data_IF_686378741721
#
_entry.id   IF_686378741721
#
_cell.length_a   1.000
_cell.length_b   1.000
_cell.length_c   1.000
_cell.angle_alpha   90.00
_cell.angle_beta   90.00
_cell.angle_gamma   90.00
#
_symmetry.space_group_name_H-M   'P 1'
#
loop_
_entity.id
_entity.type
_entity.pdbx_description
1 polymer ?
#
# COMPACT_ATOMS: atom_id res chain seq x y z
N UNK A 1 14.19 -32.92 19.22
CA UNK A 1 13.14 -33.25 18.43
C UNK A 1 11.80 -33.42 18.81
N UNK A 2 10.96 -32.32 19.02
CA UNK A 2 9.76 -32.53 19.42
C UNK A 2 8.56 -33.33 18.20
N UNK A 3 7.80 -34.04 18.34
CA UNK A 3 6.93 -34.91 17.41
C UNK A 3 6.25 -33.89 16.58
N UNK A 4 6.09 -33.93 15.36
CA UNK A 4 5.53 -32.57 14.47
C UNK A 4 3.96 -32.88 14.84
N UNK A 5 3.10 -31.80 15.70
CA UNK A 5 2.09 -31.89 15.95
C UNK A 5 1.50 -31.53 14.61
N UNK A 6 0.43 -32.40 14.15
CA UNK A 6 -0.84 -32.63 13.06
C UNK A 6 -1.49 -31.41 13.89
N UNK A 7 -1.21 -30.40 12.42
CA UNK A 7 -2.26 -29.18 12.65
C UNK A 7 -3.24 -29.20 13.49
N UNK A 8 -3.97 -28.61 14.40
CA UNK A 8 -5.29 -28.86 14.83
C UNK A 8 -6.43 -28.89 13.93
N UNK A 9 -7.49 -29.31 13.74
CA UNK A 9 -8.76 -29.37 12.94
C UNK A 9 -9.15 -27.44 12.98
N UNK A 10 -8.97 -26.97 13.97
CA UNK A 10 -8.60 -25.39 14.33
C UNK A 10 -7.88 -24.80 13.99
N UNK A 11 -6.82 -24.97 13.36
CA UNK A 11 -5.95 -24.13 12.67
C UNK A 11 -5.99 -24.15 10.73
N UNK A 12 -6.31 -25.52 10.62
CA UNK A 12 -6.76 -25.15 8.88
C UNK A 12 -7.87 -24.31 8.86
N UNK A 13 -8.72 -23.73 9.53
CA UNK A 13 -9.74 -23.36 9.42
C UNK A 13 -9.38 -21.85 9.08
N UNK A 14 -7.89 -21.41 9.24
CA UNK A 14 -7.01 -20.03 8.76
C UNK A 14 -6.93 -20.07 7.17
N UNK A 15 -6.58 -21.31 6.85
CA UNK A 15 -6.51 -21.48 5.22
C UNK A 15 -7.71 -21.66 5.13
N UNK A 16 -8.67 -22.05 5.05
CA UNK A 16 -10.29 -22.24 4.69
C UNK A 16 -11.03 -20.70 4.57
N UNK A 17 -10.29 -20.12 5.48
CA UNK A 17 -10.70 -18.47 6.12
C UNK A 17 -10.09 -17.78 4.58
N UNK A 18 -8.89 -17.52 4.63
CA UNK A 18 -7.69 -16.48 3.65
C UNK A 18 -8.56 -16.76 2.49
N UNK A 19 -8.78 -18.07 1.78
CA UNK A 19 -9.65 -18.36 0.35
C UNK A 19 -10.90 -17.77 0.23
N UNK A 20 -11.81 -17.64 1.58
CA UNK A 20 -12.74 -17.24 1.49
C UNK A 20 -12.79 -15.65 1.70
N UNK A 21 -12.13 -15.07 2.35
CA UNK A 21 -12.12 -13.67 2.30
C UNK A 21 -11.39 -13.16 1.47
N UNK A 22 -10.15 -14.32 0.52
CA UNK A 22 -9.50 -13.32 -0.70
C UNK A 22 -10.59 -13.71 -1.84
N UNK A 23 -11.94 -14.22 -2.21
CA UNK A 23 -13.18 -14.27 -2.62
C UNK A 23 -14.04 -13.25 -2.48
N UNK A 24 -14.12 -12.78 -1.31
CA UNK A 24 -14.88 -11.85 -0.69
C UNK A 24 -14.57 -10.49 -1.06
N UNK A 25 -12.90 -10.36 -1.34
CA UNK A 25 -12.12 -9.03 -1.42
C UNK A 25 -12.55 -9.15 -2.95
N UNK A 26 -12.23 -10.05 -3.49
CA UNK A 26 -12.53 -9.35 -4.95
C UNK A 26 -14.08 -9.37 -5.76
N UNK A 27 -14.98 -9.78 -5.06
CA UNK A 27 -16.26 -9.70 -5.23
C UNK A 27 -17.03 -8.20 -5.10
N UNK A 28 -16.21 -8.23 -3.68
CA UNK A 28 -16.43 -6.40 -3.17
C UNK A 28 -15.95 -5.52 -4.42
N UNK A 29 -14.91 -5.32 -4.70
CA UNK A 29 -13.95 -4.74 -5.57
C UNK A 29 -15.03 -4.62 -6.71
N UNK A 30 -14.90 -5.78 -7.65
CA UNK A 30 -16.24 -5.72 -8.46
C UNK A 30 -17.12 -4.75 -8.57
N UNK A 31 -18.13 -5.30 -6.98
CA UNK A 31 -19.32 -4.62 -7.01
C UNK A 31 -19.18 -2.97 -6.62
N UNK A 32 -18.00 -2.63 -5.97
CA UNK A 32 -17.67 -1.08 -6.07
C UNK A 32 -17.58 -0.31 -7.27
N UNK A 33 -16.57 -0.79 -7.87
CA UNK A 33 -15.98 -0.43 -9.16
C UNK A 33 -17.37 -0.46 -10.16
N UNK A 34 -18.17 -1.04 -9.90
CA UNK A 34 -19.33 -0.91 -10.73
C UNK A 34 -20.30 0.21 -10.15
N UNK A 35 -20.16 0.12 -8.93
CA UNK A 35 -20.82 1.21 -7.82
C UNK A 35 -20.50 3.03 -8.08
N UNK A 36 -18.81 2.97 -8.17
CA UNK A 36 -17.90 4.18 -8.76
C UNK A 36 -18.43 4.83 -9.90
N UNK A 37 -18.77 3.80 -11.04
CA UNK A 37 -18.72 4.42 -12.55
C UNK A 37 -20.92 4.74 -12.25
N UNK A 38 -21.22 4.04 -11.79
CA UNK A 38 -22.75 4.68 -11.82
C UNK A 38 -22.71 6.10 -11.08
N UNK A 39 -21.51 6.18 -9.78
CA UNK A 39 -22.04 7.68 -9.35
C UNK A 39 -20.99 8.98 -10.05
N UNK A 40 -20.68 8.58 -11.01
CA UNK A 40 -20.14 9.28 -12.22
C UNK A 40 -18.71 9.06 -11.98
N UNK A 41 -18.48 7.65 -12.45
CA UNK A 41 -16.93 7.20 -12.42
C UNK A 41 -16.11 7.95 -11.56
N UNK A 42 -16.54 7.69 -10.12
CA UNK A 42 -15.72 8.07 -9.44
C UNK A 42 -14.33 7.38 -8.70
N UNK A 43 -13.40 7.26 -7.92
CA UNK A 43 -12.38 6.90 -8.15
C UNK A 43 -12.73 5.24 -6.80
N UNK A 44 -11.94 4.83 -6.69
CA UNK A 44 -12.49 3.27 -5.82
C UNK A 44 -12.19 3.71 -4.25
N UNK A 45 -10.94 4.75 -3.84
CA UNK A 45 -10.61 5.53 -3.14
C UNK A 45 -11.31 6.47 -2.62
N UNK A 46 -12.41 6.87 -3.53
CA UNK A 46 -13.45 8.12 -2.98
C UNK A 46 -14.28 7.84 -2.95
N UNK A 47 -14.51 6.31 -2.58
CA UNK A 47 -16.05 5.58 -2.30
C UNK A 47 -16.18 5.62 -1.00
N UNK A 48 -17.65 5.74 -0.33
CA UNK A 48 -17.87 6.16 0.76
C UNK A 48 -18.02 5.41 2.85
N UNK A 49 -17.27 3.57 1.28
CA UNK A 49 -17.26 2.98 2.45
C UNK A 49 -15.50 2.11 1.89
N UNK A 50 -14.41 2.79 1.47
CA UNK A 50 -13.18 2.37 1.27
C UNK A 50 -12.73 1.92 2.31
N UNK A 51 -12.76 2.82 3.29
CA UNK A 51 -12.19 2.24 4.95
C UNK A 51 -12.34 0.68 4.92
N UNK A 52 -13.29 0.12 4.65
CA UNK A 52 -14.07 -1.25 5.23
C UNK A 52 -13.44 -2.16 3.78
N UNK A 53 -13.47 -1.76 3.09
CA UNK A 53 -11.95 -2.47 2.09
C UNK A 53 -10.48 -2.74 2.57
N UNK A 54 -10.16 -1.10 3.16
CA UNK A 54 -8.81 -1.75 3.46
C UNK A 54 -8.90 -2.88 4.80
N UNK A 55 -10.20 -2.67 5.78
CA UNK A 55 -9.83 -3.35 6.88
C UNK A 55 -10.25 -4.82 6.56
N UNK A 56 -10.57 -5.39 5.37
CA UNK A 56 -10.71 -6.37 4.64
C UNK A 56 -9.19 -6.77 4.15
N UNK A 57 -8.67 -6.14 3.32
CA UNK A 57 -7.00 -6.36 3.39
C UNK A 57 -6.39 -6.43 4.08
N UNK A 58 -6.43 -5.86 5.17
CA UNK A 58 -5.59 -6.10 6.49
C UNK A 58 -5.74 -7.34 7.18
N UNK A 59 -7.51 -7.71 7.44
CA UNK A 59 -7.03 -9.30 8.07
C UNK A 59 -6.93 -10.59 6.83
N UNK A 60 -7.13 -10.22 5.38
CA UNK A 60 -6.44 -11.03 4.60
C UNK A 60 -4.86 -11.47 4.59
N UNK A 61 -4.49 -9.83 4.71
CA UNK A 61 -2.65 -9.64 5.46
C UNK A 61 -2.36 -10.72 6.52
N UNK A 62 -3.18 -10.23 7.69
CA UNK A 62 -2.92 -10.33 8.76
C UNK A 62 -3.10 -12.45 8.97
N UNK A 63 -3.95 -12.82 7.94
CA UNK A 63 -4.43 -14.38 8.31
C UNK A 63 -3.65 -14.88 7.25
N UNK A 64 -3.26 -14.24 6.34
CA UNK A 64 -2.34 -14.50 5.24
C UNK A 64 -0.60 -15.29 5.61
N UNK A 65 -0.43 -13.89 6.73
CA UNK A 65 1.17 -14.10 7.65
C UNK A 65 0.98 -14.88 8.08
N UNK A 66 -0.23 -15.10 9.02
CA UNK A 66 -0.53 -16.40 9.97
C UNK A 66 -0.09 -17.67 9.85
N UNK A 67 -0.93 -17.98 8.34
CA UNK A 67 -0.53 -19.10 7.47
C UNK A 67 1.48 -19.65 6.97
N UNK A 68 2.00 -18.31 6.96
CA UNK A 68 3.06 -18.79 6.75
C UNK A 68 3.99 -18.65 7.98
N UNK A 69 3.68 -18.61 9.20
CA UNK A 69 4.31 -18.71 10.53
C UNK A 69 4.03 -20.30 10.53
N UNK A 70 3.01 -20.80 9.99
CA UNK A 70 2.57 -22.40 11.11
C UNK A 70 2.48 -23.21 9.75
N UNK A 71 3.86 -23.80 9.81
CA UNK A 71 4.47 -24.66 8.86
C UNK A 71 3.76 -26.08 8.57
N UNK A 72 2.85 -26.07 9.60
CA UNK A 72 1.99 -27.48 10.17
C UNK A 72 0.94 -26.82 8.84
N UNK A 73 0.52 -26.00 8.65
CA UNK A 73 -0.55 -26.03 7.23
C UNK A 73 -0.09 -25.41 6.48
N UNK A 74 1.16 -26.30 5.40
CA UNK A 74 2.04 -26.10 4.34
C UNK A 74 0.66 -27.16 3.56
N UNK A 75 1.05 -28.13 3.95
CA UNK A 75 0.29 -29.51 3.46
C UNK A 75 -0.52 -29.16 2.82
N UNK A 76 -1.39 -28.65 3.59
CA UNK A 76 -3.12 -28.28 3.10
C UNK A 76 -3.29 -27.07 2.61
N UNK A 77 -2.18 -25.97 2.64
CA UNK A 77 -1.72 -24.72 1.75
C UNK A 77 -1.69 -25.81 0.26
N UNK A 78 -0.96 -26.49 0.40
CA UNK A 78 -0.30 -26.92 -1.37
C UNK A 78 -1.89 -27.96 -2.24
N UNK A 79 -2.47 -27.77 -1.44
CA UNK A 79 -3.78 -28.83 -1.85
C UNK A 79 -4.92 -27.44 -2.49
N UNK A 80 -5.18 -26.45 -1.24
CA UNK A 80 -6.08 -25.92 -0.94
C UNK A 80 -5.84 -24.58 -1.80
N UNK A 81 -4.79 -24.26 -2.04
CA UNK A 81 -4.45 -22.52 -2.53
C UNK A 81 -3.64 -22.98 -3.97
N UNK A 82 -4.11 -22.10 -4.93
CA UNK A 82 -3.26 -22.44 -6.56
C UNK A 82 -2.19 -21.49 -6.03
N UNK A 83 -1.65 -22.82 -6.54
CA UNK A 83 0.52 -22.99 -6.99
C UNK A 83 1.03 -22.66 -5.61
N UNK A 84 0.43 -23.06 -4.60
CA UNK A 84 0.76 -23.65 -3.32
C UNK A 84 0.99 -22.51 -2.32
N UNK A 85 2.14 -22.42 -1.70
CA UNK A 85 3.23 -21.10 -0.47
C UNK A 85 3.27 -20.09 -1.42
N UNK A 86 3.95 -21.11 -2.33
CA UNK A 86 4.63 -19.55 -3.70
C UNK A 86 3.29 -18.93 -4.43
N UNK A 87 2.35 -19.41 -4.30
CA UNK A 87 0.76 -18.06 -5.15
C UNK A 87 0.11 -17.91 -3.42
N UNK A 88 0.18 -18.34 -2.80
CA UNK A 88 -0.39 -17.70 -1.35
C UNK A 88 0.93 -16.56 -0.92
N UNK A 89 2.48 -16.63 -1.21
CA UNK A 89 3.49 -15.24 -1.12
C UNK A 89 3.40 -14.62 -2.00
N UNK A 90 2.81 -14.92 -3.05
CA UNK A 90 2.79 -13.73 -4.28
C UNK A 90 1.36 -12.70 -3.99
N UNK A 91 0.36 -13.64 -4.06
CA UNK A 91 -0.96 -13.10 -4.07
C UNK A 91 -0.43 -11.99 -2.29
N UNK A 92 -0.16 -12.75 -1.15
CA UNK A 92 -0.01 -11.90 -0.06
C UNK A 92 0.43 -10.67 -0.28
N UNK A 93 1.86 -10.66 -0.98
CA UNK A 93 2.39 -9.24 -1.12
C UNK A 93 1.99 -8.32 -2.15
N UNK A 94 0.83 -8.61 -2.74
CA UNK A 94 0.37 -7.56 -3.41
C UNK A 94 -0.95 -7.25 -2.43
N UNK A 95 -1.36 -7.99 -1.79
CA UNK A 95 -2.47 -7.31 -1.00
C UNK A 95 -1.91 -6.23 0.17
N UNK A 96 -0.50 -7.09 0.78
CA UNK A 96 0.26 -6.15 1.82
C UNK A 96 0.92 -4.72 0.88
N UNK A 97 1.37 -4.65 -0.14
CA UNK A 97 1.49 -3.74 -0.87
C UNK A 97 0.41 -2.75 -1.40
N UNK A 98 -0.85 -3.19 -1.45
CA UNK A 98 -2.13 -2.15 -1.80
C UNK A 98 -2.39 -1.47 -0.47
N UNK A 99 -2.90 -2.25 0.23
CA UNK A 99 -2.59 -1.99 1.76
C UNK A 99 -1.82 -1.02 1.93
N UNK A 100 -0.76 -0.94 2.10
CA UNK A 100 0.32 0.27 2.59
C UNK A 100 0.54 1.16 1.90
N UNK A 101 0.09 1.00 0.29
CA UNK A 101 -0.23 2.50 -0.65
C UNK A 101 -1.32 3.10 -0.48
N UNK A 102 -2.62 2.66 0.16
CA UNK A 102 -3.68 2.98 0.17
C UNK A 102 -4.33 3.20 2.03
N UNK A 103 -3.57 2.90 2.97
CA UNK A 103 -3.55 3.32 4.26
C UNK A 103 -2.85 4.58 4.32
N UNK A 104 -4.29 5.67 4.91
CA UNK A 104 -3.94 6.80 5.27
C UNK A 104 -3.01 6.85 6.53
N UNK A 105 -1.96 7.62 6.93
CA UNK A 105 -1.28 8.26 8.47
C UNK A 105 -2.35 8.38 9.21
N UNK A 106 -3.64 8.64 9.30
CA UNK A 106 -4.90 9.11 9.81
C UNK A 106 -5.22 7.00 10.57
N UNK A 107 -5.26 6.73 9.32
CA UNK A 107 -5.62 5.36 9.85
C UNK A 107 -4.96 4.55 10.83
N UNK A 108 -3.31 4.60 9.96
CA UNK A 108 -1.93 4.03 10.85
C UNK A 108 -1.84 4.32 12.28
N UNK A 109 -2.91 5.75 12.71
CA UNK A 109 -2.97 5.90 14.05
C UNK A 109 -3.74 5.01 14.87
N UNK A 110 -4.27 4.14 15.09
CA UNK A 110 -4.65 3.25 15.90
C UNK A 110 -4.24 2.22 16.19
N UNK A 111 -2.85 1.91 15.54
CA UNK A 111 -1.95 1.17 15.88
C UNK A 111 -0.84 1.83 16.22
N UNK A 112 -0.38 1.85 17.55
CA UNK A 112 0.86 2.23 18.45
C UNK A 112 1.98 2.16 17.54
N UNK A 113 2.45 0.51 17.07
CA UNK A 113 3.41 -0.07 16.83
C UNK A 113 3.93 0.47 15.48
N UNK A 114 3.03 0.82 14.38
CA UNK A 114 3.30 1.39 13.37
C UNK A 114 3.60 3.15 13.58
N UNK A 115 2.96 3.34 14.43
CA UNK A 115 3.10 5.05 14.76
C UNK A 115 5.24 5.15 15.03
N UNK A 116 5.78 4.29 15.96
CA UNK A 116 6.92 3.96 16.51
C UNK A 116 7.53 3.54 15.06
N UNK A 117 7.62 2.92 14.19
CA UNK A 117 8.32 2.83 13.33
C UNK A 117 8.36 3.71 12.27
N UNK A 118 7.44 4.31 12.17
CA UNK A 118 6.95 5.68 11.28
C UNK A 118 7.95 6.78 11.84
N UNK A 119 7.95 7.31 12.95
CA UNK A 119 8.44 7.72 14.03
C UNK A 119 10.01 7.46 13.67
N UNK A 120 10.27 6.49 12.92
CA UNK A 120 11.76 6.04 13.42
C UNK A 120 12.31 6.17 11.91
N UNK A 121 11.57 6.04 11.28
CA UNK A 121 11.80 6.23 9.75
C UNK A 121 11.84 7.54 8.92
N UNK A 122 10.75 8.50 9.64
CA UNK A 122 10.40 9.91 9.23
C UNK A 122 11.57 10.50 10.37
N UNK A 123 12.68 9.83 11.11
CA UNK A 123 13.13 10.72 12.38
C UNK A 123 14.71 11.00 11.57
N UNK A 124 14.53 11.87 10.51
CA UNK A 124 15.77 12.95 9.64
C UNK A 124 15.39 14.05 9.02
N UNK A 125 14.32 13.85 8.61
CA UNK A 125 13.57 15.13 8.24
C UNK A 125 13.35 16.84 9.07
N UNK A 126 14.54 17.32 9.07
CA UNK A 126 14.86 18.89 9.41
C UNK A 126 13.92 19.38 9.03
N UNK A 127 12.99 19.48 10.45
CA UNK A 127 12.08 20.64 10.52
C UNK A 127 12.19 22.17 10.69
N UNK A 128 13.50 22.71 9.94
CA UNK A 128 13.99 23.67 10.35
C UNK A 128 13.32 24.44 8.83
N UNK A 129 12.96 23.84 7.95
CA UNK A 129 12.68 24.62 6.58
C UNK A 129 11.24 24.09 6.30
N UNK A 130 10.62 24.96 6.57
CA UNK A 130 8.67 24.97 6.03
C UNK A 130 8.40 24.07 4.92
N UNK A 131 7.67 23.51 5.01
CA UNK A 131 7.88 22.68 3.40
C UNK A 131 6.32 23.76 2.28
N UNK A 132 5.73 24.76 2.94
CA UNK A 132 5.05 25.78 2.64
C UNK A 132 5.70 26.76 1.81
N UNK A 133 6.86 26.60 2.02
CA UNK A 133 7.74 27.64 1.15
C UNK A 133 7.68 27.06 -0.40
N UNK A 134 6.78 27.92 -1.45
CA UNK A 134 6.54 27.45 -2.22
C UNK A 134 5.59 27.67 -2.68
N UNK A 135 4.60 26.90 -2.33
CA UNK A 135 2.80 26.75 -2.38
C UNK A 135 2.21 28.16 -2.65
N UNK A 136 2.26 28.05 -4.14
CA UNK A 136 1.65 29.47 -4.21
C UNK A 136 2.59 30.37 -5.15
N UNK A 137 3.45 29.71 -5.68
CA UNK A 137 4.75 30.62 -6.85
C UNK A 137 4.21 29.62 -7.92
N UNK A 138 3.90 30.81 -8.98
CA UNK A 138 3.92 30.00 -10.35
C UNK A 138 5.20 29.45 -10.99
N UNK A 139 5.05 28.72 -11.91
CA UNK A 139 5.98 28.36 -12.80
C UNK A 139 7.25 29.09 -12.59
N UNK A 140 7.15 30.16 -13.51
CA UNK A 140 7.91 31.18 -13.58
C UNK A 140 8.78 31.33 -12.54
N UNK A 141 7.75 32.13 -11.52
CA UNK A 141 8.56 32.23 -9.99
C UNK A 141 9.46 31.46 -9.19
N UNK A 142 9.08 29.62 -9.96
CA UNK A 142 9.63 29.18 -8.98
C UNK A 142 10.95 29.11 -10.12
N UNK A 143 11.11 28.67 -11.06
CA UNK A 143 12.13 28.76 -12.01
C UNK A 143 13.37 29.84 -11.97
N UNK A 144 13.12 31.14 -11.92
CA UNK A 144 13.78 32.17 -11.37
C UNK A 144 14.57 31.96 -9.80
N UNK A 145 13.86 31.33 -9.12
CA UNK A 145 13.87 31.36 -7.63
C UNK A 145 15.20 29.82 -7.59
N UNK A 146 14.86 29.40 -8.21
CA UNK A 146 15.95 28.37 -8.69
C UNK A 146 17.43 28.10 -9.97
N UNK A 147 17.15 29.37 -10.00
CA UNK A 147 17.84 29.69 -10.79
C UNK A 147 18.89 30.85 -10.17
N UNK A 148 18.57 31.27 -9.54
CA UNK A 148 19.35 32.52 -8.23
C UNK A 148 19.91 31.46 -7.38
N UNK A 149 19.16 30.89 -6.63
CA UNK A 149 19.75 29.49 -5.49
C UNK A 149 20.81 28.87 -5.61
N UNK A 150 21.19 28.54 -7.33
CA UNK A 150 22.17 28.16 -8.16
C UNK A 150 23.24 28.87 -8.78
N UNK A 151 22.67 29.57 -8.73
CA UNK A 151 24.02 30.83 -9.27
C UNK A 151 23.97 30.49 -10.98
N UNK A 152 23.67 30.35 -11.91
CA UNK A 152 23.38 29.55 -12.95
C UNK A 152 23.60 30.69 -13.54
N UNK A 153 24.31 31.17 -14.81
CA UNK A 153 24.03 32.08 -15.66
C UNK A 153 23.74 31.61 -17.09
N UNK A 154 22.57 32.10 -17.65
CA UNK A 154 21.82 31.66 -19.01
C UNK A 154 23.15 31.89 -20.03
N UNK A 155 23.60 31.22 -20.65
CA UNK A 155 24.16 31.02 -21.68
C UNK A 155 23.27 31.26 -22.85
N UNK A 156 22.76 31.56 -23.76
CA UNK A 156 21.95 31.83 -24.91
C UNK A 156 23.10 32.43 -25.54
N UNK A 157 23.35 31.37 -26.77
CA UNK A 157 24.03 31.50 -27.90
C UNK A 157 23.07 32.55 -28.74
N UNK A 158 23.98 33.42 -28.94
CA UNK A 158 23.49 34.41 -29.91
C UNK A 158 23.29 34.03 -31.31
N UNK A 159 21.81 34.11 -31.47
CA UNK A 159 21.53 34.34 -32.96
C UNK A 159 22.47 34.99 -33.84
N UNK A 160 22.80 34.10 -34.89
CA UNK A 160 23.57 34.38 -35.81
C UNK A 160 22.54 35.17 -36.57
N UNK A 161 23.42 36.50 -37.06
CA UNK A 161 22.89 37.09 -38.16
C UNK A 161 22.39 37.09 -39.29
N UNK A 162 21.48 36.36 -39.94
CA UNK A 162 20.89 36.29 -40.83
C UNK A 162 20.85 37.51 -41.39
N UNK A 163 21.92 37.85 -42.46
CA UNK A 163 21.54 39.19 -43.74
C UNK A 163 21.51 38.42 -45.14
#
# INVERSE_FOLDING_TARGET
MEPNKAAGTADLWYVDNYILLKDYYDRTISRIAARCVRKGNIAIEDYPFFGYILDVLEEISETGEYILQHRELYPYVERKIAGGLNGLKKTLIEYQNELKSNSTPDMIKEDAREVEKMKQALGDVDKSADPTVGAGMGMEQLMEKLMQENNIKPNFPAEDDKK
#
